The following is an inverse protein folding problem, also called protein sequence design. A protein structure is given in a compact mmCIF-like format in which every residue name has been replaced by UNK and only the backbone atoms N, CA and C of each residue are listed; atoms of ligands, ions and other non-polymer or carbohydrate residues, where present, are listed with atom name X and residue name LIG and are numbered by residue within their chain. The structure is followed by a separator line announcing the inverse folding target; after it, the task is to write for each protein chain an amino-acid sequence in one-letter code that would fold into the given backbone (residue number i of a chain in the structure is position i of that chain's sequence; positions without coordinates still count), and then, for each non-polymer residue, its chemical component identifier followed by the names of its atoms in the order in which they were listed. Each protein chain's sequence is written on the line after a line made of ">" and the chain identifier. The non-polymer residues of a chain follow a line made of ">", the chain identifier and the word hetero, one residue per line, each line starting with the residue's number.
data_IF_233492047611
#
_entry.id   IF_233492047611
#
_cell.length_a   1.000
_cell.length_b   1.000
_cell.length_c   1.000
_cell.angle_alpha   90.00
_cell.angle_beta   90.00
_cell.angle_gamma   90.00
#
_symmetry.space_group_name_H-M   'P 1'
#
loop_
_entity.id
_entity.type
_entity.pdbx_description
1 polymer ?
#
# COMPACT_ATOMS: atom_id res chain seq x y z
N UNK A 1 24.23 -17.08 7.15
CA UNK A 1 24.76 -15.37 7.07
C UNK A 1 23.64 -14.70 7.70
N UNK A 2 23.67 -14.25 8.71
CA UNK A 2 22.69 -13.80 9.86
C UNK A 2 22.57 -12.49 9.17
N UNK A 3 21.75 -11.79 8.36
CA UNK A 3 20.96 -10.56 7.91
C UNK A 3 20.57 -9.85 9.15
N UNK A 4 21.46 -8.95 9.73
CA UNK A 4 21.02 -8.31 11.20
C UNK A 4 20.11 -7.37 11.17
N UNK A 5 18.42 -7.69 10.95
CA UNK A 5 17.14 -6.80 11.66
C UNK A 5 16.23 -7.14 12.08
N UNK A 6 16.73 -6.48 13.61
CA UNK A 6 15.70 -7.12 14.49
C UNK A 6 14.46 -6.87 13.87
N UNK A 7 13.34 -7.22 13.40
CA UNK A 7 11.71 -7.41 12.95
C UNK A 7 11.39 -6.48 14.19
N UNK A 8 11.62 -6.51 15.04
CA UNK A 8 11.14 -5.38 16.30
C UNK A 8 11.45 -3.86 16.31
N UNK A 9 11.97 -3.75 15.60
CA UNK A 9 12.78 -1.75 15.11
C UNK A 9 12.97 -1.19 14.02
N UNK A 10 12.31 -1.40 13.20
CA UNK A 10 12.82 -0.54 11.72
C UNK A 10 13.89 0.89 11.76
N UNK A 11 14.15 0.62 10.75
CA UNK A 11 15.37 1.81 10.73
C UNK A 11 14.43 2.97 11.37
N UNK A 12 15.77 3.63 11.86
CA UNK A 12 15.64 5.14 12.27
C UNK A 12 15.37 6.39 11.18
N UNK A 13 14.73 7.29 11.51
CA UNK A 13 14.41 8.28 10.13
C UNK A 13 14.92 9.26 10.67
N UNK A 14 15.43 10.03 9.26
CA UNK A 14 15.78 11.52 9.61
C UNK A 14 15.22 12.86 9.86
N UNK A 15 14.96 13.47 10.59
CA UNK A 15 14.41 15.15 10.51
C UNK A 15 14.63 15.43 11.24
N UNK A 16 15.53 16.36 9.75
CA UNK A 16 16.59 17.82 10.09
C UNK A 16 18.03 16.54 10.71
N UNK A 17 18.52 17.69 11.22
CA UNK A 17 19.39 16.65 11.66
C UNK A 17 19.14 15.50 12.91
N UNK A 18 18.07 15.35 13.33
CA UNK A 18 17.43 14.39 14.52
C UNK A 18 17.59 12.97 13.87
N UNK A 19 18.04 12.03 14.51
CA UNK A 19 18.10 11.05 14.09
C UNK A 19 16.63 9.97 14.87
N UNK A 20 15.61 9.69 14.69
CA UNK A 20 14.24 9.16 15.38
C UNK A 20 14.38 7.88 14.86
N UNK A 21 14.50 7.12 16.26
CA UNK A 21 13.68 5.54 16.80
C UNK A 21 12.15 5.48 16.25
N UNK A 22 11.93 4.43 15.58
CA UNK A 22 10.89 4.01 15.60
C UNK A 22 10.52 2.61 16.01
N UNK A 23 9.19 2.22 16.70
CA UNK A 23 8.91 0.91 16.78
C UNK A 23 8.36 0.06 15.08
N UNK A 24 8.10 -0.98 15.36
CA UNK A 24 7.14 -1.73 14.47
C UNK A 24 6.11 -1.47 14.04
N UNK A 25 5.13 -0.53 14.80
CA UNK A 25 4.21 -0.10 14.66
C UNK A 25 4.02 1.84 14.33
N UNK A 26 5.73 1.99 13.85
CA UNK A 26 5.91 3.26 13.23
C UNK A 26 5.74 4.35 14.77
N UNK A 27 5.33 4.55 15.62
CA UNK A 27 5.42 5.36 16.33
C UNK A 27 6.98 5.30 16.81
N UNK A 28 7.34 6.83 17.46
CA UNK A 28 8.12 7.47 17.66
C UNK A 28 9.27 7.70 18.74
N UNK A 29 10.43 7.36 19.06
CA UNK A 29 10.59 7.12 20.64
C UNK A 29 10.71 8.81 20.90
N UNK A 30 9.68 9.12 22.19
CA UNK A 30 9.61 10.49 22.32
C UNK A 30 10.46 11.17 22.51
N UNK A 31 11.60 11.04 23.32
CA UNK A 31 12.63 11.99 23.50
C UNK A 31 13.45 12.06 22.35
N UNK A 32 13.74 11.17 21.64
CA UNK A 32 14.21 11.38 19.65
C UNK A 32 13.17 12.47 19.07
N UNK A 33 11.89 12.70 19.23
CA UNK A 33 11.14 13.22 18.32
C UNK A 33 11.26 14.30 19.48
N UNK A 34 10.95 14.49 20.79
CA UNK A 34 11.33 16.23 20.81
C UNK A 34 12.55 16.69 20.58
N UNK A 35 13.16 16.00 20.45
CA UNK A 35 14.49 16.76 19.62
C UNK A 35 14.73 17.19 18.19
N UNK A 36 14.18 16.41 17.70
CA UNK A 36 13.97 16.87 16.28
C UNK A 36 12.90 17.90 16.18
N UNK A 37 11.95 18.20 17.05
CA UNK A 37 10.96 19.14 17.12
C UNK A 37 11.87 20.02 17.97
N UNK A 38 13.12 20.34 18.19
CA UNK A 38 13.91 21.79 19.26
C UNK A 38 13.70 21.71 20.14
N UNK A 39 13.27 20.74 20.99
CA UNK A 39 12.97 20.82 22.41
C UNK A 39 13.97 20.22 23.07
N UNK A 40 14.58 20.11 24.63
CA UNK A 40 14.81 19.09 25.49
C UNK A 40 14.31 18.34 25.38
N UNK A 41 15.58 16.65 25.57
CA UNK A 41 15.46 16.17 25.31
C UNK A 41 14.72 14.99 26.62
N UNK A 42 13.96 15.04 27.73
CA UNK A 42 14.27 15.14 29.03
C UNK A 42 12.75 14.80 29.01
N UNK A 43 12.17 14.01 30.50
CA UNK A 43 11.16 13.14 31.10
C UNK A 43 10.21 14.65 31.28
N UNK A 44 11.12 15.51 32.23
CA UNK A 44 10.08 16.80 32.32
C UNK A 44 9.54 17.37 31.06
N UNK A 45 10.01 17.47 30.21
CA UNK A 45 9.30 18.58 29.42
C UNK A 45 8.41 17.35 28.26
N UNK A 46 8.97 16.22 28.16
CA UNK A 46 7.86 14.96 27.91
C UNK A 46 6.62 15.27 28.60
N UNK A 47 6.22 15.23 30.12
CA UNK A 47 5.57 15.15 30.84
C UNK A 47 4.53 16.21 30.94
N UNK A 48 5.08 17.91 30.43
CA UNK A 48 4.65 18.87 30.73
C UNK A 48 3.47 18.96 29.28
N UNK A 49 4.28 18.34 28.20
CA UNK A 49 3.65 17.95 26.65
C UNK A 49 2.47 17.37 27.00
N UNK A 50 2.76 16.05 27.38
CA UNK A 50 1.60 15.03 27.52
C UNK A 50 0.51 16.03 28.28
N UNK A 51 0.63 16.66 29.75
CA UNK A 51 -0.07 16.85 29.98
C UNK A 51 -1.31 18.25 29.16
N UNK A 52 -0.23 18.96 28.84
CA UNK A 52 -1.36 20.25 27.88
C UNK A 52 -1.50 19.83 27.01
N UNK A 53 -1.20 18.85 26.13
CA UNK A 53 -1.41 18.32 24.87
C UNK A 53 -2.43 16.63 24.38
N UNK A 54 -2.06 16.46 25.71
CA UNK A 54 -2.90 15.19 26.04
C UNK A 54 -2.43 14.05 24.98
N UNK A 55 -1.08 13.66 25.11
CA UNK A 55 -0.39 12.76 24.18
C UNK A 55 -0.18 11.49 24.42
N UNK A 56 -0.69 10.77 23.52
CA UNK A 56 -1.03 8.99 23.81
C UNK A 56 0.41 8.30 23.93
N UNK A 57 1.16 8.94 25.28
CA UNK A 57 2.50 7.74 25.65
C UNK A 57 2.37 6.34 25.61
N UNK A 58 3.14 5.28 24.60
CA UNK A 58 2.94 4.20 25.08
C UNK A 58 4.45 3.95 25.48
N UNK A 59 5.02 2.48 25.54
CA UNK A 59 6.26 1.89 25.76
C UNK A 59 6.62 1.04 25.07
N UNK A 60 7.71 0.91 24.28
CA UNK A 60 8.81 -0.11 23.78
C UNK A 60 9.82 -0.13 24.14
N UNK A 61 10.39 -1.36 24.07
CA UNK A 61 11.99 -1.41 24.56
C UNK A 61 12.93 -1.38 23.35
N UNK A 62 13.89 -0.65 23.10
CA UNK A 62 14.58 -0.58 21.99
C UNK A 62 16.07 -1.24 22.00
N UNK A 63 16.57 -2.16 23.69
CA UNK A 63 17.30 -2.16 24.01
C UNK A 63 18.12 -2.01 25.16
N UNK A 64 17.50 -0.77 25.94
CA UNK A 64 17.68 -0.27 27.14
C UNK A 64 16.48 -0.22 28.24
N UNK A 65 15.47 -1.41 27.57
CA UNK A 65 14.64 -1.00 28.94
C UNK A 65 13.75 -0.26 28.11
N UNK A 66 12.03 -0.22 28.91
CA UNK A 66 10.57 0.12 28.19
C UNK A 66 11.12 1.87 28.16
N UNK A 67 11.01 2.50 26.80
CA UNK A 67 10.83 3.81 26.79
C UNK A 67 10.01 4.06 25.77
N UNK A 68 9.49 5.70 26.28
CA UNK A 68 8.65 6.31 25.86
C UNK A 68 7.98 5.99 24.64
N UNK A 69 7.08 6.06 23.77
CA UNK A 69 6.88 6.46 21.87
C UNK A 69 5.68 6.97 22.21
N UNK A 70 5.25 8.03 21.05
CA UNK A 70 4.47 8.75 20.80
C UNK A 70 4.49 8.57 19.44
N UNK A 71 3.12 9.02 19.31
CA UNK A 71 2.09 8.32 17.71
C UNK A 71 2.64 9.23 16.70
N UNK A 72 2.18 9.11 15.60
CA UNK A 72 2.54 10.26 13.93
C UNK A 72 1.62 10.81 14.43
N UNK A 73 0.50 10.65 15.08
CA UNK A 73 -0.50 12.07 15.03
C UNK A 73 -0.33 13.28 16.11
N UNK A 74 0.04 12.24 17.27
CA UNK A 74 1.06 13.13 18.44
C UNK A 74 2.10 14.01 18.00
N UNK A 75 2.95 13.32 17.34
CA UNK A 75 4.27 14.08 16.40
C UNK A 75 3.94 15.51 15.49
N UNK A 76 2.83 14.80 14.78
CA UNK A 76 2.71 15.99 13.69
C UNK A 76 1.29 17.10 14.75
N UNK A 77 0.69 17.03 15.80
CA UNK A 77 -0.01 18.08 16.41
C UNK A 77 0.92 18.83 17.34
N UNK A 78 1.79 17.96 17.61
CA UNK A 78 3.34 19.06 18.26
C UNK A 78 3.81 19.92 17.29
N UNK A 79 4.32 19.74 16.04
CA UNK A 79 4.54 19.85 15.09
C UNK A 79 3.43 21.15 14.68
N UNK A 80 2.67 21.08 14.71
CA UNK A 80 1.96 21.88 14.23
C UNK A 80 1.62 23.56 15.50
N UNK A 81 1.51 23.04 16.64
CA UNK A 81 1.50 24.18 17.75
C UNK A 81 2.52 24.43 18.05
N UNK A 82 3.46 24.07 18.02
CA UNK A 82 5.17 24.25 19.03
C UNK A 82 5.61 25.64 17.99
N UNK A 83 5.90 27.13 18.62
CA UNK A 83 6.41 28.29 17.91
C UNK A 83 7.78 28.21 18.33
N UNK A 84 8.31 27.42 17.70
CA UNK A 84 9.71 27.15 17.38
C UNK A 84 10.94 27.35 16.22
N UNK A 85 11.76 27.52 16.17
CA UNK A 85 12.36 27.17 14.69
C UNK A 85 12.31 26.13 14.04
N UNK A 86 12.43 24.98 14.91
CA UNK A 86 12.56 23.38 13.98
C UNK A 86 11.13 23.02 13.70
N UNK A 87 10.18 22.95 14.37
CA UNK A 87 9.14 23.07 14.07
C UNK A 87 8.59 23.95 12.77
N UNK A 88 9.19 25.00 12.72
CA UNK A 88 8.61 26.04 11.79
C UNK A 88 9.29 25.05 10.39
N UNK A 89 10.44 25.06 10.69
CA UNK A 89 10.82 24.60 9.38
C UNK A 89 10.77 23.49 8.90
N UNK A 90 10.15 22.42 10.00
CA UNK A 90 9.64 21.31 9.40
C UNK A 90 7.88 21.33 9.04
N UNK A 91 7.58 22.24 9.23
CA UNK A 91 5.70 22.97 8.96
C UNK A 91 5.91 23.70 7.13
N UNK A 92 7.19 24.27 7.10
CA UNK A 92 7.13 24.51 5.54
C UNK A 92 7.44 23.07 4.55
N UNK A 93 8.55 22.42 5.44
CA UNK A 93 8.43 20.86 4.48
C UNK A 93 7.45 20.75 4.22
N UNK A 94 6.30 20.43 5.33
CA UNK A 94 5.22 19.90 5.17
C UNK A 94 4.58 19.90 4.16
N UNK A 95 4.48 21.36 4.40
CA UNK A 95 4.07 22.61 3.20
C UNK A 95 4.38 22.25 1.72
N UNK A 96 5.09 22.01 1.59
CA UNK A 96 5.79 21.54 0.19
C UNK A 96 5.39 20.02 -0.33
N UNK A 97 5.17 18.91 0.94
CA UNK A 97 4.63 17.91 0.73
C UNK A 97 3.33 18.00 0.47
N UNK A 98 2.70 18.87 0.88
CA UNK A 98 0.97 18.92 0.63
C UNK A 98 1.12 19.14 -0.97
N UNK A 99 1.45 20.45 -1.19
CA UNK A 99 1.73 21.01 -2.34
C UNK A 99 1.73 20.21 -3.29
N UNK A 100 3.21 19.41 -3.67
CA UNK A 100 3.54 18.44 -4.36
C UNK A 100 2.02 16.92 -4.06
N UNK A 101 1.84 16.94 -3.46
CA UNK A 101 0.61 15.87 -3.42
C UNK A 101 -0.36 16.16 -3.97
N UNK A 102 -1.05 17.17 -4.23
CA UNK A 102 -1.62 17.84 -4.91
C UNK A 102 -1.76 18.25 -6.44
N UNK A 103 -0.22 18.27 -6.65
CA UNK A 103 0.01 18.89 -7.98
C UNK A 103 0.29 16.76 -8.94
N UNK A 104 -0.16 16.11 -7.71
CA UNK A 104 0.03 14.45 -8.14
C UNK A 104 1.38 14.35 -8.80
N UNK A 105 2.27 14.53 -8.09
CA UNK A 105 3.80 14.72 -8.13
C UNK A 105 4.52 13.36 -8.09
N UNK A 106 4.51 12.20 -8.79
CA UNK A 106 5.07 10.91 -8.87
C UNK A 106 6.65 11.07 -8.05
N UNK A 107 6.80 11.91 -8.33
CA UNK A 107 8.56 12.15 -7.67
C UNK A 107 8.28 11.97 -5.84
N UNK A 108 6.92 12.07 -5.74
CA UNK A 108 6.98 12.49 -4.61
C UNK A 108 5.95 10.78 -4.13
N UNK A 109 5.57 10.03 -4.68
CA UNK A 109 5.43 8.18 -4.93
C UNK A 109 6.58 7.71 -4.77
N UNK A 110 7.61 7.98 -5.43
CA UNK A 110 9.01 6.87 -5.73
C UNK A 110 9.61 7.13 -3.67
N UNK A 111 9.68 8.81 -3.54
CA UNK A 111 10.72 9.17 -2.30
C UNK A 111 9.26 7.81 -1.33
N UNK A 112 8.55 8.35 -1.24
CA UNK A 112 7.64 7.62 0.06
C UNK A 112 7.89 5.47 -0.32
N UNK A 113 7.90 5.49 -1.55
CA UNK A 113 8.14 3.78 -1.60
C UNK A 113 9.83 3.30 -1.25
N UNK A 114 10.95 4.90 -1.83
CA UNK A 114 12.26 4.18 -1.40
C UNK A 114 12.42 4.14 0.42
N UNK A 115 11.31 5.20 0.99
CA UNK A 115 11.61 4.97 2.85
C UNK A 115 10.15 3.77 2.79
N UNK A 116 10.11 3.19 2.46
CA UNK A 116 8.79 2.02 2.87
C UNK A 116 10.04 0.77 3.47
N UNK A 117 10.11 0.44 4.75
CA UNK A 117 10.94 -0.42 5.41
C UNK A 117 10.57 -1.82 4.94
N UNK A 118 9.52 -1.99 4.18
CA UNK A 118 9.09 -3.58 3.51
C UNK A 118 9.08 -3.73 1.96
N UNK A 119 10.30 -4.63 1.62
CA UNK A 119 10.25 -4.51 0.36
C UNK A 119 8.66 -4.88 -0.32
N UNK A 120 7.57 -5.84 0.01
CA UNK A 120 7.02 -5.69 -0.23
C UNK A 120 5.63 -4.84 -0.36
N UNK A 121 5.97 -4.03 0.32
CA UNK A 121 5.09 -2.53 -0.19
C UNK A 121 5.28 -2.26 -1.89
N UNK A 122 6.60 -2.03 -2.01
CA UNK A 122 7.47 -1.59 -2.99
C UNK A 122 6.38 -2.45 -4.48
N UNK A 123 6.24 -3.84 -4.14
CA UNK A 123 6.30 -4.87 -5.28
C UNK A 123 4.95 -4.52 -5.17
N UNK A 124 3.72 -4.47 -4.19
CA UNK A 124 2.46 -4.04 -4.16
C UNK A 124 2.40 -3.01 -5.12
N UNK A 125 2.83 -1.98 -4.79
CA UNK A 125 2.79 -0.72 -5.74
C UNK A 125 3.05 -1.02 -6.95
N UNK A 126 4.34 -0.98 -7.23
CA UNK A 126 4.28 -1.91 -8.88
C UNK A 126 3.34 -2.31 -9.77
N UNK A 127 3.10 -3.87 -8.68
CA UNK A 127 2.02 -4.13 -9.45
C UNK A 127 0.44 -3.64 -9.33
N UNK A 128 0.31 -2.54 -8.78
CA UNK A 128 -1.23 -1.36 -8.49
C UNK A 128 -1.10 -0.98 -9.47
N UNK A 129 -0.24 0.03 -9.59
CA UNK A 129 0.41 0.74 -10.84
C UNK A 129 -0.16 0.07 -12.29
N UNK A 130 0.83 -0.57 -12.40
CA UNK A 130 0.55 -1.73 -13.99
C UNK A 130 -1.19 -2.15 -14.04
N UNK A 131 -1.67 -2.89 -12.72
CA UNK A 131 -3.08 -3.14 -13.11
C UNK A 131 -4.03 -1.63 -13.25
N UNK A 132 -3.65 -0.40 -12.62
CA UNK A 132 -4.45 0.65 -12.87
C UNK A 132 -4.82 1.08 -14.42
N UNK A 133 -3.07 0.64 -14.87
CA UNK A 133 -3.24 1.08 -16.49
C UNK A 133 -3.76 -0.10 -17.19
N UNK A 134 -3.55 -1.42 -16.93
CA UNK A 134 -4.09 -2.80 -17.54
C UNK A 134 -6.22 -2.44 -17.76
N UNK A 135 -6.86 -2.70 -16.16
CA UNK A 135 -7.89 -1.77 -16.38
C UNK A 135 -8.20 -0.68 -16.88
N UNK A 136 -7.53 0.23 -16.67
CA UNK A 136 -8.08 1.63 -18.04
C UNK A 136 -8.17 1.03 -19.05
N UNK A 137 -7.15 0.61 -19.67
CA UNK A 137 -7.29 -0.05 -21.21
C UNK A 137 -8.47 -1.02 -21.86
N UNK A 138 -8.57 -1.93 -20.71
CA UNK A 138 -9.29 -2.74 -20.85
C UNK A 138 -10.58 -2.56 -20.91
N UNK A 139 -11.49 -1.50 -20.10
CA UNK A 139 -13.14 -0.78 -20.21
C UNK A 139 -12.71 -0.10 -20.98
N UNK A 140 -11.54 0.72 -21.34
CA UNK A 140 -11.14 1.34 -22.90
C UNK A 140 -11.57 0.34 -24.28
N UNK A 141 -11.17 -0.83 -23.98
CA UNK A 141 -11.23 -1.50 -25.04
C UNK A 141 -12.79 -2.03 -25.34
N UNK A 142 -13.40 -2.53 -23.83
CA UNK A 142 -14.59 -2.81 -23.79
C UNK A 142 -15.76 -1.82 -24.46
N UNK A 143 -15.43 -0.50 -24.13
CA UNK A 143 -16.45 0.66 -24.54
C UNK A 143 -16.31 0.48 -26.47
N UNK A 144 -15.08 0.93 -26.47
CA UNK A 144 -14.65 0.74 -28.66
C UNK A 144 -15.22 -0.18 -28.98
N UNK A 145 -15.70 -1.50 -28.32
CA UNK A 145 -16.16 -2.64 -29.02
C UNK A 145 -18.05 -2.97 -28.46
N UNK A 146 -17.83 -1.93 -28.50
CA UNK A 146 -19.58 -1.86 -28.28
C UNK A 146 -20.10 -2.30 -26.74
N UNK A 147 -19.47 -2.29 -25.54
CA UNK A 147 -19.63 -2.38 -24.33
C UNK A 147 -20.43 -1.59 -23.80
N UNK A 148 -21.76 -2.03 -23.54
CA UNK A 148 -22.59 -0.49 -22.81
C UNK A 148 -23.49 -1.41 -21.58
N UNK A 149 -23.67 -0.47 -20.83
CA UNK A 149 -24.47 -0.43 -19.77
C UNK A 149 -24.11 -1.58 -18.18
N UNK A 150 -24.65 -2.94 -18.26
CA UNK A 150 -24.55 -3.60 -17.15
C UNK A 150 -23.43 -4.55 -17.55
N UNK A 151 -22.70 -4.98 -18.60
CA UNK A 151 -21.29 -5.33 -18.70
C UNK A 151 -20.16 -5.13 -18.17
N UNK A 152 -19.95 -3.47 -18.03
CA UNK A 152 -18.45 -3.41 -17.09
C UNK A 152 -18.84 -3.75 -15.86
N UNK A 153 -19.76 -4.04 -15.20
CA UNK A 153 -20.09 -4.58 -13.63
C UNK A 153 -19.43 -6.50 -13.81
N UNK A 154 -20.45 -6.90 -15.21
CA UNK A 154 -20.49 -8.29 -15.47
C UNK A 154 -18.72 -8.47 -15.50
N UNK A 155 -18.26 -7.87 -16.33
CA UNK A 155 -16.51 -8.50 -16.53
C UNK A 155 -15.53 -8.10 -15.20
N UNK A 156 -15.93 -7.28 -14.59
CA UNK A 156 -15.30 -7.36 -13.25
C UNK A 156 -15.79 -7.82 -12.00
N UNK A 157 -17.24 -8.80 -12.61
CA UNK A 157 -17.58 -9.50 -11.36
C UNK A 157 -16.75 -10.78 -12.17
N UNK A 158 -16.50 -11.37 -13.59
CA UNK A 158 -15.97 -12.39 -13.85
C UNK A 158 -14.58 -12.08 -13.20
N UNK A 159 -13.99 -11.29 -13.29
CA UNK A 159 -12.54 -11.05 -12.63
C UNK A 159 -12.19 -11.26 -11.50
N UNK A 160 -12.59 -10.66 -10.39
CA UNK A 160 -12.75 -10.96 -8.91
C UNK A 160 -13.33 -12.44 -8.87
N UNK A 161 -14.53 -12.76 -9.37
CA UNK A 161 -14.52 -14.51 -9.22
C UNK A 161 -13.84 -15.25 -10.09
N UNK A 162 -12.91 -14.79 -10.65
CA UNK A 162 -11.55 -15.96 -11.10
C UNK A 162 -10.47 -15.84 -10.24
N UNK A 163 -9.87 -14.09 -9.86
CA UNK A 163 -8.64 -14.47 -8.82
C UNK A 163 -8.93 -14.84 -7.81
N UNK A 164 -10.31 -14.09 -7.11
CA UNK A 164 -10.09 -14.01 -5.52
C UNK A 164 -11.57 -15.18 -4.93
N UNK A 165 -12.19 -16.04 -5.86
CA UNK A 165 -13.07 -17.00 -5.78
C UNK A 165 -14.27 -16.67 -4.88
N UNK A 166 -14.35 -15.05 -4.92
CA UNK A 166 -15.11 -14.51 -4.21
C UNK A 166 -15.76 -12.73 -4.79
N UNK A 167 -17.02 -12.49 -4.81
CA UNK A 167 -17.46 -11.07 -4.95
C UNK A 167 -16.40 -10.21 -4.01
N UNK A 168 -16.51 -8.58 -4.83
CA UNK A 168 -15.63 -7.43 -4.20
C UNK A 168 -16.58 -7.05 -3.04
N UNK A 169 -17.96 -7.41 -2.66
CA UNK A 169 -18.39 -6.70 -1.62
C UNK A 169 -17.53 -7.79 -0.16
N UNK A 170 -17.98 -9.18 -0.44
CA UNK A 170 -17.25 -10.30 0.66
C UNK A 170 -15.62 -9.94 0.57
N UNK A 171 -15.22 -9.75 -0.54
CA UNK A 171 -13.28 -9.37 -0.19
C UNK A 171 -13.24 -8.16 0.90
N UNK A 172 -14.24 -7.03 0.28
CA UNK A 172 -13.44 -5.81 1.22
C UNK A 172 -14.21 -5.92 2.51
N UNK A 173 -14.95 -6.97 2.97
CA UNK A 173 -15.44 -7.04 4.19
C UNK A 173 -14.36 -8.04 4.98
N UNK A 174 -13.74 -8.81 4.35
CA UNK A 174 -12.70 -9.73 4.61
C UNK A 174 -11.71 -9.33 4.86
N UNK A 175 -10.75 -8.02 3.84
CA UNK A 175 -9.78 -7.38 3.85
C UNK A 175 -9.71 -6.51 4.45
N UNK A 176 -11.06 -5.73 5.52
CA UNK A 176 -11.32 -4.77 6.10
C UNK A 176 -10.60 -3.43 4.98
N UNK A 177 -11.01 -3.52 3.94
CA UNK A 177 -10.48 -2.45 2.87
C UNK A 177 -11.52 -2.15 2.38
N UNK A 178 -12.13 -0.30 2.30
CA UNK A 178 -12.64 0.75 1.57
C UNK A 178 -12.48 0.06 0.07
N UNK A 179 -11.64 0.01 -0.64
CA UNK A 179 -11.62 -0.21 -1.87
C UNK A 179 -11.12 -2.11 -1.90
N UNK A 180 -11.49 -2.83 -3.01
CA UNK A 180 -10.78 -3.63 -3.57
C UNK A 180 -9.68 -4.10 -3.62
N UNK A 181 -9.12 -3.60 -4.28
CA UNK A 181 -7.45 -2.97 -5.09
C UNK A 181 -6.74 -3.21 -4.09
N UNK A 182 -7.06 -2.56 -2.65
CA UNK A 182 -6.50 -1.96 -2.05
C UNK A 182 -5.83 -3.28 -0.88
N UNK A 183 -6.52 -3.83 -0.92
CA UNK A 183 -6.39 -5.52 -0.32
C UNK A 183 -5.82 -6.03 -1.34
N UNK A 184 -5.46 -6.04 -2.17
CA UNK A 184 -5.22 -7.11 -3.18
C UNK A 184 -3.48 -7.28 -2.65
N UNK A 185 -3.66 -8.39 -2.93
CA UNK A 185 -1.36 -9.14 -2.85
C UNK A 185 -0.85 -8.50 -4.40
N UNK A 186 0.33 -8.66 -4.38
CA UNK A 186 0.96 -8.23 -6.06
C UNK A 186 0.54 -9.27 -6.69
N UNK A 187 0.31 -10.34 -6.37
CA UNK A 187 0.31 -11.89 -7.30
C UNK A 187 -1.54 -11.41 -7.60
N UNK A 188 -2.19 -11.62 -6.78
CA UNK A 188 -4.08 -11.30 -7.10
C UNK A 188 -3.84 -9.81 -7.96
N UNK A 189 -2.92 -9.01 -7.80
CA UNK A 189 -3.19 -7.44 -8.78
C UNK A 189 -2.37 -8.26 -10.57
N UNK A 190 -1.46 -8.63 -10.34
CA UNK A 190 -0.70 -9.32 -11.68
C UNK A 190 -1.85 -10.37 -11.98
N UNK A 191 -2.58 -11.13 -11.50
CA UNK A 191 -3.36 -12.11 -12.41
C UNK A 191 -4.37 -11.22 -12.93
N UNK A 192 -4.85 -10.18 -12.29
CA UNK A 192 -6.23 -9.57 -12.97
C UNK A 192 -5.52 -8.45 -13.76
N UNK A 193 -4.33 -8.25 -13.83
CA UNK A 193 -3.78 -7.16 -14.92
C UNK A 193 -3.78 -8.42 -16.41
N UNK A 194 -3.09 -9.25 -15.63
CA UNK A 194 -3.20 -10.47 -17.04
C UNK A 194 -4.00 -10.83 -17.86
N UNK A 195 -5.52 -11.36 -16.84
CA UNK A 195 -6.93 -11.61 -17.30
C UNK A 195 -7.61 -10.20 -18.57
N UNK A 196 -7.37 -8.98 -18.05
CA UNK A 196 -7.61 -8.12 -18.46
C UNK A 196 -6.99 -7.51 -19.59
N UNK A 197 -5.62 -8.05 -19.63
CA UNK A 197 -4.41 -7.47 -20.92
C UNK A 197 -4.84 -8.68 -21.74
N UNK A 198 -5.24 -10.04 -21.52
CA UNK A 198 -5.49 -10.96 -22.59
C UNK A 198 -6.64 -10.67 -23.42
N UNK A 199 -7.90 -9.97 -22.35
CA UNK A 199 -9.10 -9.99 -22.86
C UNK A 199 -8.87 -8.63 -24.14
N UNK A 200 -8.39 -7.82 -23.54
CA UNK A 200 -8.06 -6.49 -24.54
C UNK A 200 -8.08 -6.86 -25.78
N UNK A 201 -6.53 -7.57 -25.60
CA UNK A 201 -6.12 -7.75 -27.05
C UNK A 201 -6.79 -8.98 -27.87
N UNK A 202 -7.31 -10.02 -26.84
CA UNK A 202 -8.66 -11.12 -27.82
C UNK A 202 -9.56 -9.97 -28.30
N UNK A 203 -9.78 -9.04 -28.06
CA UNK A 203 -11.09 -8.11 -28.74
C UNK A 203 -10.52 -7.10 -29.61
N UNK A 204 -9.64 -6.91 -29.81
CA UNK A 204 -8.81 -6.00 -30.34
C UNK A 204 -8.67 -6.90 -32.07
N UNK A 205 -7.91 -8.12 -31.71
CA UNK A 205 -7.70 -8.74 -32.68
C UNK A 205 -8.30 -9.48 -33.76
N UNK A 206 -9.48 -10.19 -32.63
CA UNK A 206 -10.74 -10.94 -33.67
C UNK A 206 -11.84 -9.80 -33.38
N UNK A 207 -11.79 -8.43 -33.50
CA UNK A 207 -12.80 -7.38 -33.90
C UNK A 207 -14.44 -8.02 -33.39
N UNK A 208 -14.51 -8.34 -31.97
CA UNK A 208 -15.56 -8.72 -31.30
C UNK A 208 -16.46 -7.84 -30.65
N UNK A 209 -17.27 -8.09 -31.57
CA UNK A 209 -18.46 -6.65 -30.66
C UNK A 209 -19.85 -6.96 -30.20
N UNK A 210 -20.21 -6.32 -29.38
CA UNK A 210 -21.15 -6.29 -28.06
C UNK A 210 -20.68 -7.26 -27.37
N UNK A 211 -22.25 -6.68 -25.99
CA UNK A 211 -21.84 -6.95 -24.57
C UNK A 211 -21.47 -8.90 -24.67
N UNK A 212 -22.86 -9.71 -25.65
CA UNK A 212 -22.44 -11.27 -25.38
C UNK A 212 -21.16 -11.36 -25.66
N UNK A 213 -20.37 -11.07 -27.17
CA UNK A 213 -18.91 -11.42 -27.36
C UNK A 213 -17.74 -11.03 -26.07
N UNK A 214 -18.11 -9.82 -25.84
CA UNK A 214 -17.11 -9.39 -24.78
C UNK A 214 -16.82 -10.13 -23.69
N UNK A 215 -18.65 -10.60 -22.78
CA UNK A 215 -18.30 -11.06 -21.73
C UNK A 215 -18.29 -12.71 -22.28
N UNK A 216 -18.56 -13.71 -22.74
CA UNK A 216 -18.12 -14.80 -23.45
C UNK A 216 -16.65 -14.86 -23.70
N UNK A 217 -15.65 -13.82 -24.24
CA UNK A 217 -14.34 -13.71 -24.53
C UNK A 217 -14.02 -13.58 -22.82
N UNK A 218 -14.27 -12.89 -22.18
CA UNK A 218 -14.04 -12.28 -21.04
C UNK A 218 -13.99 -13.89 -19.65
N UNK A 219 -15.11 -14.41 -20.44
CA UNK A 219 -15.22 -15.86 -19.36
C UNK A 219 -14.10 -16.84 -19.48
N UNK A 220 -14.11 -17.27 -20.95
CA UNK A 220 -13.27 -18.05 -21.68
C UNK A 220 -11.81 -17.43 -20.76
N UNK A 221 -11.47 -16.52 -21.19
CA UNK A 221 -9.83 -16.28 -21.00
C UNK A 221 -10.13 -16.29 -19.32
N UNK A 222 -11.01 -15.74 -18.41
CA UNK A 222 -10.73 -16.37 -17.17
C UNK A 222 -10.37 -17.80 -16.60
N UNK A 223 -11.71 -18.35 -17.08
CA UNK A 223 -11.40 -19.79 -16.99
C UNK A 223 -10.20 -20.35 -17.52
N UNK A 224 -9.57 -19.90 -18.25
CA UNK A 224 -8.01 -20.51 -18.82
C UNK A 224 -6.71 -19.65 -17.49
N UNK A 225 -7.12 -18.95 -17.05
CA UNK A 225 -6.25 -18.32 -16.43
C UNK A 225 -6.27 -18.99 -14.91
N UNK A 226 -7.55 -19.67 -14.83
CA UNK A 226 -7.88 -20.25 -13.24
C UNK A 226 -6.93 -21.70 -13.52
N UNK A 227 -7.01 -22.24 -14.51
CA UNK A 227 -6.79 -23.63 -15.17
C UNK A 227 -5.08 -23.69 -15.56
N UNK A 228 -4.46 -22.66 -15.73
CA UNK A 228 -3.29 -22.06 -15.58
C UNK A 228 -2.51 -22.05 -13.95
N UNK A 229 -3.42 -21.15 -13.51
CA UNK A 229 -2.69 -20.88 -11.88
C UNK A 229 -3.05 -22.46 -10.98
N UNK A 230 -4.07 -23.16 -11.30
CA UNK A 230 -4.42 -24.39 -10.01
C UNK A 230 -3.05 -25.61 -11.18
N UNK A 231 -2.55 -25.39 -12.20
CA UNK A 231 -1.79 -26.49 -12.66
C UNK A 231 -0.73 -25.87 -12.02
N UNK A 232 0.00 -24.79 -12.41
CA UNK A 232 1.32 -24.04 -11.45
C UNK A 232 1.01 -24.23 -9.78
N UNK A 233 0.17 -24.25 -9.07
CA UNK A 233 0.01 -24.75 -7.49
C UNK A 233 0.44 -26.31 -7.80
N UNK A 234 -0.25 -27.02 -8.11
CA UNK A 234 -0.29 -28.24 -8.31
C UNK A 234 1.21 -28.86 -8.10
N UNK A 235 1.98 -28.13 -9.28
CA UNK A 235 3.55 -28.42 -9.56
C UNK A 235 4.52 -27.66 -8.59
N UNK A 236 3.96 -26.80 -7.90
CA UNK A 236 4.58 -26.33 -6.76
C UNK A 236 4.93 -27.11 -5.75
N UNK A 237 3.26 -27.60 -4.80
CA UNK A 237 3.05 -28.32 -4.22
C UNK A 237 3.76 -29.88 -3.72
N UNK A 238 4.18 -30.51 -5.63
CA UNK A 238 4.55 -31.73 -5.44
C UNK A 238 5.94 -31.57 -5.58
N UNK A 239 6.95 -30.34 -6.17
CA UNK A 239 8.13 -30.17 -5.94
C UNK A 239 8.55 -30.07 -4.51
N UNK A 240 7.60 -29.19 -3.86
CA UNK A 240 7.47 -28.88 -1.87
C UNK A 240 7.84 -30.65 -1.66
N UNK A 241 6.71 -31.46 -1.68
CA UNK A 241 6.54 -32.71 -1.27
C UNK A 241 7.60 -33.84 -1.99
N UNK A 242 8.02 -33.34 -2.76
CA UNK A 242 9.22 -34.79 -3.12
C UNK A 242 10.97 -34.52 -2.81
N UNK A 243 10.90 -33.01 -2.28
CA UNK A 243 11.99 -32.21 -1.55
C UNK A 243 12.07 -32.54 0.14
N UNK A 244 10.96 -32.97 1.02
CA UNK A 244 10.92 -33.67 2.16
C UNK A 244 10.85 -34.85 2.26
#
# INVERSE_FOLDING_TARGET
>A
MKLGLDPQHPQPIKLGKTSVRRNRHGQFHALDALGALGLEQNAETLEHLQGEYHLTLRYTDFGEGKEAVITGDDFTKLLFVLDNPEAKRLRQKSQDIYRRYLEGDILLASEVAERSPHPEDRRWLAARLDNMESRKRFMSTVAKHGGEGDIYRQVSSVSNQSVLKMNSTEFKKKRKVKNTRDGLTPMELIRLSYLETVTAKDLEEKGLKGNDAILKTHRRNAETEQQMWEKIRQQQEEKVRKAQ
#
